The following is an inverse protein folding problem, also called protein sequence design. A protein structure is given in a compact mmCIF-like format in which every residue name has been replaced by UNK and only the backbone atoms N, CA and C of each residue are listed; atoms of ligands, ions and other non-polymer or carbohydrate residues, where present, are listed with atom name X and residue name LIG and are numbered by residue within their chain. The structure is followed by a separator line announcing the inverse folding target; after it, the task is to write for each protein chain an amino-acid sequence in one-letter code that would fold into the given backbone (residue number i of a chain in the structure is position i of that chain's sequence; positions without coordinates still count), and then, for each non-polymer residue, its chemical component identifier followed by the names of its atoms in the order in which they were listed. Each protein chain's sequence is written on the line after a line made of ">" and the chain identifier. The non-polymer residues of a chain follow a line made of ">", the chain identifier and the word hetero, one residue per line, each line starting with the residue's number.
data_IF_305881955456
#
_entry.id   IF_305881955456
#
_cell.length_a   1.000
_cell.length_b   1.000
_cell.length_c   1.000
_cell.angle_alpha   90.00
_cell.angle_beta   90.00
_cell.angle_gamma   90.00
#
_symmetry.space_group_name_H-M   'P 1'
#
loop_
_entity.id
_entity.type
_entity.pdbx_description
1 polymer ?
#
# COMPACT_ATOMS: atom_id res chain seq x y z
N UNK A 1 15.94 -8.92 -8.09
CA UNK A 1 16.39 -10.66 -8.88
C UNK A 1 17.95 -10.91 -8.07
N UNK A 2 18.54 -10.08 -7.83
CA UNK A 2 20.00 -10.64 -7.23
C UNK A 2 19.94 -10.84 -5.41
N UNK A 3 18.59 -10.16 -5.10
CA UNK A 3 18.65 -10.46 -3.22
C UNK A 3 17.40 -11.68 -3.36
N UNK A 4 17.17 -11.91 -4.36
CA UNK A 4 16.39 -13.16 -4.19
C UNK A 4 17.06 -14.47 -4.28
N UNK A 5 17.52 -14.77 -5.20
CA UNK A 5 19.17 -15.69 -5.77
C UNK A 5 19.80 -15.30 -4.15
N UNK A 6 20.48 -14.74 -3.75
CA UNK A 6 21.07 -14.57 -2.44
C UNK A 6 19.96 -15.39 -1.36
N UNK A 7 19.10 -14.81 -1.36
CA UNK A 7 17.98 -16.01 -0.25
C UNK A 7 17.77 -17.21 -0.49
N UNK A 8 17.68 -17.49 -1.56
CA UNK A 8 17.18 -18.73 -2.19
C UNK A 8 19.04 -19.44 -1.76
N UNK A 9 20.29 -19.26 -2.17
CA UNK A 9 20.81 -20.07 -1.59
C UNK A 9 21.61 -20.24 0.08
N UNK A 10 21.12 -19.55 0.68
CA UNK A 10 21.13 -19.37 1.95
C UNK A 10 19.48 -20.20 2.44
N UNK A 11 18.58 -20.06 2.38
CA UNK A 11 17.25 -20.93 3.06
C UNK A 11 16.34 -20.80 2.18
N UNK A 12 16.57 -22.17 0.93
CA UNK A 12 15.59 -22.32 -0.44
C UNK A 12 14.50 -22.74 0.32
N UNK A 13 14.25 -23.31 1.41
CA UNK A 13 13.00 -23.36 1.88
C UNK A 13 11.75 -22.85 2.42
N UNK A 14 12.33 -21.85 2.77
CA UNK A 14 11.60 -20.27 2.92
C UNK A 14 11.69 -18.95 2.01
N UNK A 15 12.40 -19.10 0.87
CA UNK A 15 12.66 -18.03 0.00
C UNK A 15 11.51 -17.48 -0.54
N UNK A 16 11.03 -18.78 -1.06
CA UNK A 16 9.41 -18.37 -1.88
C UNK A 16 8.40 -17.45 -0.86
N UNK A 17 8.30 -18.46 0.44
CA UNK A 17 7.70 -17.70 1.74
C UNK A 17 7.84 -16.16 1.60
N UNK A 18 8.85 -16.21 2.08
CA UNK A 18 9.47 -14.46 1.89
C UNK A 18 8.61 -13.64 1.10
N UNK A 19 9.47 -14.09 -0.63
CA UNK A 19 8.90 -13.24 -1.17
C UNK A 19 7.36 -13.24 -1.50
N UNK A 20 6.54 -14.09 -1.42
CA UNK A 20 5.65 -14.08 -1.44
C UNK A 20 4.46 -13.38 -0.42
N UNK A 21 4.80 -13.60 1.13
CA UNK A 21 4.84 -12.20 2.11
C UNK A 21 5.04 -11.02 1.75
N UNK A 22 6.24 -10.92 1.91
CA UNK A 22 6.45 -9.29 1.03
C UNK A 22 5.90 -8.72 -0.08
N UNK A 23 5.50 -9.66 -1.32
CA UNK A 23 4.33 -9.02 -2.05
C UNK A 23 3.19 -9.04 -1.70
N UNK A 24 2.75 -10.35 -0.88
CA UNK A 24 1.12 -9.69 0.03
C UNK A 24 1.17 -8.28 0.54
N UNK A 25 2.63 -7.72 1.10
CA UNK A 25 2.21 -6.32 1.95
C UNK A 25 2.83 -5.35 0.82
N UNK A 26 2.62 -5.78 -0.22
CA UNK A 26 3.46 -4.45 -1.08
C UNK A 26 1.40 -4.69 -1.98
N UNK A 27 1.02 -5.80 -2.38
CA UNK A 27 -0.49 -5.50 -3.12
C UNK A 27 -1.45 -4.97 -1.89
N UNK A 28 -1.61 -5.20 -0.62
CA UNK A 28 -2.50 -4.65 0.51
C UNK A 28 -2.33 -2.72 -0.01
N UNK A 29 -0.72 -2.53 -0.08
CA UNK A 29 -0.77 -1.27 0.23
C UNK A 29 -1.38 -0.56 -0.95
N UNK A 30 -1.33 -1.37 -2.36
CA UNK A 30 -1.44 -0.85 -3.63
C UNK A 30 -3.16 -0.45 -3.85
N UNK A 31 -4.11 -1.94 -3.36
CA UNK A 31 -5.43 -2.01 -2.84
C UNK A 31 -5.83 -0.24 -2.05
N UNK A 32 -5.39 -0.82 -0.77
CA UNK A 32 -5.56 0.09 0.28
C UNK A 32 -5.47 1.83 -0.22
N UNK A 33 -4.15 1.91 -0.96
CA UNK A 33 -4.20 3.48 -1.55
C UNK A 33 -5.44 3.49 -2.81
N UNK A 34 -5.83 2.26 -3.22
CA UNK A 34 -6.57 2.76 -4.57
C UNK A 34 -8.27 3.31 -3.72
N UNK A 35 -8.48 2.10 -2.77
CA UNK A 35 -9.94 2.35 -1.73
C UNK A 35 -9.50 3.84 -1.14
N UNK A 36 -8.50 4.01 -0.25
CA UNK A 36 -8.44 5.57 -0.14
C UNK A 36 -8.80 6.59 -0.89
N UNK A 37 -7.85 6.61 -2.35
CA UNK A 37 -8.33 7.04 -3.29
C UNK A 37 -9.36 7.59 -3.68
N UNK A 38 -10.91 6.22 -3.68
CA UNK A 38 -11.61 6.59 -3.92
C UNK A 38 -12.57 7.47 -3.14
N UNK A 39 -12.10 6.61 -1.24
CA UNK A 39 -12.76 7.40 -0.41
C UNK A 39 -12.60 8.87 -0.78
N UNK A 40 -11.50 9.64 -0.94
CA UNK A 40 -11.58 10.70 -1.31
C UNK A 40 -12.21 11.28 -2.26
N UNK A 41 -12.37 10.65 -3.50
CA UNK A 41 -12.64 11.08 -4.64
C UNK A 41 -14.35 11.22 -4.33
N UNK A 42 -15.25 10.41 -3.63
CA UNK A 42 -16.28 10.03 -3.51
C UNK A 42 -16.46 11.61 -2.51
N UNK A 43 -15.58 11.79 -1.62
CA UNK A 43 -15.99 12.73 -0.46
C UNK A 43 -16.09 14.44 -1.22
N UNK A 44 -14.63 14.45 -2.57
CA UNK A 44 -14.70 15.64 -3.02
C UNK A 44 -15.87 15.44 -4.25
N UNK A 45 -17.11 14.29 -4.61
CA UNK A 45 -17.99 14.39 -5.46
C UNK A 45 -19.16 15.25 -4.83
N UNK A 46 -19.16 14.70 -3.46
CA UNK A 46 -20.39 14.98 -2.42
C UNK A 46 -20.38 16.53 -1.86
N UNK A 47 -18.78 17.09 -2.44
CA UNK A 47 -18.82 18.87 -1.72
C UNK A 47 -19.00 19.52 -3.16
N UNK A 48 -19.37 19.02 -4.20
CA UNK A 48 -19.45 19.46 -5.33
C UNK A 48 -18.35 20.05 -6.26
N UNK A 49 -16.87 19.31 -5.10
CA UNK A 49 -15.82 19.83 -6.09
C UNK A 49 -15.10 18.69 -7.56
N UNK A 50 -16.05 17.93 -7.58
CA UNK A 50 -15.90 17.00 -9.02
C UNK A 50 -16.87 16.45 -9.49
N UNK A 51 -17.12 15.88 -10.64
CA UNK A 51 -18.22 15.45 -11.29
C UNK A 51 -18.41 14.09 -10.95
N UNK A 52 -19.15 14.04 -10.35
CA UNK A 52 -20.16 12.03 -10.28
C UNK A 52 -19.95 11.49 -11.45
N UNK A 53 -19.08 9.95 -10.70
CA UNK A 53 -18.76 8.82 -12.68
C UNK A 53 -19.96 8.42 -12.68
N UNK A 54 -20.52 8.21 -14.15
CA UNK A 54 -21.03 7.49 -14.33
C UNK A 54 -21.38 6.09 -14.33
N UNK A 55 -19.71 5.46 -13.59
CA UNK A 55 -19.82 4.12 -13.57
C UNK A 55 -20.17 4.39 -11.58
N UNK A 56 -20.60 4.01 -11.11
CA UNK A 56 -21.00 4.04 -9.44
C UNK A 56 -20.81 2.56 -8.82
N UNK A 57 -20.18 2.07 -8.07
CA UNK A 57 -19.70 0.97 -7.82
C UNK A 57 -20.90 0.66 -6.85
N UNK A 58 -21.40 -0.70 -6.96
CA UNK A 58 -22.73 -1.25 -6.50
C UNK A 58 -22.89 -1.01 -5.06
N UNK A 59 -23.50 -0.86 -3.91
CA UNK A 59 -23.31 -0.83 -2.84
C UNK A 59 -22.09 0.01 -1.61
N UNK A 60 -21.38 1.14 -2.72
CA UNK A 60 -20.97 1.96 -2.27
C UNK A 60 -21.15 2.95 -1.23
N UNK A 61 -20.61 3.18 0.00
CA UNK A 61 -19.57 3.26 0.78
C UNK A 61 -19.60 1.52 1.22
N UNK A 62 -20.08 0.76 1.59
CA UNK A 62 -19.96 0.14 2.63
C UNK A 62 -19.29 -0.79 2.09
N UNK A 63 -19.16 -1.40 0.80
CA UNK A 63 -18.35 -2.28 0.13
C UNK A 63 -16.61 -2.25 0.01
N UNK A 64 -16.60 -0.33 0.05
CA UNK A 64 -15.31 -0.20 0.37
C UNK A 64 -14.80 -0.51 1.56
N UNK A 65 -15.56 0.20 2.70
CA UNK A 65 -15.22 0.03 3.71
C UNK A 65 -14.71 -1.81 4.37
N UNK A 66 -15.68 -2.42 3.92
CA UNK A 66 -15.36 -3.93 4.30
C UNK A 66 -14.27 -4.15 3.07
N UNK A 67 -13.89 -3.76 1.92
CA UNK A 67 -12.64 -4.14 1.85
C UNK A 67 -11.58 -3.68 2.14
N UNK A 68 -11.21 -2.53 3.13
CA UNK A 68 -10.34 -1.61 3.53
C UNK A 68 -10.13 -2.53 4.87
N UNK A 69 -11.56 -2.65 5.84
CA UNK A 69 -11.20 -3.80 7.06
C UNK A 69 -10.64 -5.52 6.59
N UNK A 70 -10.90 -5.86 5.76
CA UNK A 70 -10.41 -7.37 5.02
C UNK A 70 -8.67 -7.43 4.76
N UNK A 71 -8.37 -5.77 4.32
CA UNK A 71 -7.31 -5.92 3.92
C UNK A 71 -6.30 -5.51 5.46
N UNK A 72 -6.94 -4.97 6.35
CA UNK A 72 -6.38 -4.64 7.77
C UNK A 72 -6.48 -5.81 8.72
N UNK A 73 -7.44 -6.94 8.29
CA UNK A 73 -7.33 -8.24 8.87
C UNK A 73 -6.18 -8.87 8.40
N UNK A 74 -5.39 -9.02 6.95
CA UNK A 74 -4.60 -9.78 6.26
C UNK A 74 -3.43 -9.25 7.08
N UNK A 75 -3.36 -7.71 7.34
CA UNK A 75 -2.07 -7.46 8.27
C UNK A 75 -1.70 -7.98 9.09
N UNK A 76 -2.74 -7.95 10.10
CA UNK A 76 -3.01 -8.56 11.65
C UNK A 76 -2.45 -10.16 11.35
N UNK A 77 -2.68 -10.56 10.07
CA UNK A 77 -2.79 -12.32 10.23
C UNK A 77 -1.49 -12.00 9.69
N UNK A 78 -0.71 -11.67 9.00
CA UNK A 78 1.00 -11.68 8.74
C UNK A 78 1.78 -11.14 9.98
N UNK A 79 0.86 -10.42 10.75
CA UNK A 79 1.84 -9.91 11.98
C UNK A 79 2.03 -11.22 13.19
N UNK A 80 0.98 -12.12 13.04
CA UNK A 80 0.91 -13.11 13.72
C UNK A 80 2.24 -14.15 12.90
N UNK A 81 2.32 -14.64 11.54
CA UNK A 81 2.55 -15.19 10.91
C UNK A 81 4.65 -14.70 11.15
N UNK A 82 5.56 -15.93 11.23
CA UNK A 82 6.86 -15.42 11.33
C UNK A 82 7.31 -14.96 10.02
N UNK A 83 7.11 -14.99 9.16
CA UNK A 83 7.50 -15.12 7.56
C UNK A 83 6.65 -13.74 7.08
N UNK A 84 5.20 -13.31 7.62
CA UNK A 84 5.18 -12.24 7.61
C UNK A 84 5.03 -10.64 8.52
N UNK A 85 5.87 -11.66 9.83
CA UNK A 85 6.73 -10.13 10.48
C UNK A 85 8.05 -10.13 9.59
N UNK A 86 8.59 -10.14 9.20
CA UNK A 86 9.70 -10.24 8.14
C UNK A 86 9.07 -9.31 7.01
N UNK A 87 8.38 -9.54 6.81
CA UNK A 87 7.69 -8.63 5.48
C UNK A 87 7.12 -7.25 5.76
N UNK A 88 6.51 -7.52 6.89
CA UNK A 88 6.35 -5.98 7.38
C UNK A 88 7.35 -5.08 7.94
N UNK A 89 8.35 -5.67 8.77
CA UNK A 89 9.26 -5.01 8.68
C UNK A 89 10.06 -4.17 7.37
N UNK A 90 10.25 -5.49 6.50
CA UNK A 90 10.88 -4.61 5.44
C UNK A 90 10.04 -4.06 4.41
N UNK A 91 8.90 -3.71 4.97
CA UNK A 91 7.89 -2.65 4.19
C UNK A 91 7.73 -1.78 5.13
N UNK A 92 8.21 -1.48 6.17
CA UNK A 92 8.10 -0.47 7.41
C UNK A 92 9.27 0.39 6.77
N UNK A 93 10.12 -0.65 6.53
CA UNK A 93 11.25 0.39 6.01
C UNK A 93 11.67 1.23 5.13
N UNK A 94 10.99 0.60 3.98
CA UNK A 94 11.00 0.72 2.37
C UNK A 94 9.88 2.05 2.86
N UNK A 95 8.76 2.12 3.16
CA UNK A 95 7.78 3.27 3.59
C UNK A 95 8.73 4.26 4.09
N UNK A 96 9.08 4.32 5.13
CA UNK A 96 10.42 5.09 6.08
C UNK A 96 11.05 5.71 4.51
N UNK A 97 11.76 4.89 3.62
CA UNK A 97 12.79 5.71 3.12
C UNK A 97 12.19 6.00 2.08
N UNK A 98 10.55 5.66 1.72
CA UNK A 98 10.17 6.44 0.37
C UNK A 98 9.30 8.32 1.22
N UNK A 99 9.33 8.35 2.05
CA UNK A 99 8.81 9.26 3.10
C UNK A 99 10.26 10.09 2.82
N UNK A 100 11.02 9.61 3.45
CA UNK A 100 12.37 10.07 3.56
C UNK A 100 12.47 10.93 2.39
N UNK A 101 12.75 10.12 1.45
CA UNK A 101 12.93 10.47 0.33
C UNK A 101 11.78 12.06 -0.74
N UNK A 102 10.30 11.82 -0.18
CA UNK A 102 9.75 12.00 -0.33
C UNK A 102 9.78 13.69 0.57
N UNK A 103 9.78 13.67 1.61
CA UNK A 103 10.39 15.16 2.33
C UNK A 103 11.80 15.64 1.80
N UNK A 104 12.52 14.85 1.10
CA UNK A 104 13.97 15.57 1.65
C UNK A 104 13.73 16.76 -0.29
N UNK A 105 12.93 15.72 -1.36
CA UNK A 105 12.91 16.06 -2.54
C UNK A 105 11.81 16.81 -2.73
N UNK A 106 10.45 17.07 -1.91
CA UNK A 106 9.87 18.10 -1.65
C UNK A 106 10.58 19.60 -0.77
N UNK A 107 11.87 19.53 -0.09
CA UNK A 107 12.24 20.84 0.52
C UNK A 107 13.28 20.97 -0.81
N UNK A 108 13.52 20.42 -1.91
CA UNK A 108 14.56 20.60 -2.97
C UNK A 108 13.63 21.48 -4.33
N UNK A 109 11.94 20.94 -4.07
CA UNK A 109 11.25 21.62 -4.94
C UNK A 109 11.24 23.06 -4.40
N UNK A 110 11.83 24.11 -4.99
CA UNK A 110 11.79 25.49 -4.62
C UNK A 110 10.51 25.76 -5.29
N UNK A 111 9.50 26.62 -5.08
CA UNK A 111 8.35 27.26 -5.39
C UNK A 111 8.27 27.36 -7.10
N UNK A 112 7.47 26.42 -7.23
CA UNK A 112 6.87 26.29 -9.00
C UNK A 112 5.96 26.91 -9.10
N UNK A 113 6.70 28.83 -9.49
CA UNK A 113 6.16 29.87 -9.75
C UNK A 113 4.78 29.49 -10.22
N UNK A 114 3.44 30.18 -9.82
CA UNK A 114 1.92 30.23 -9.85
C UNK A 114 2.52 31.27 -10.85
N UNK A 115 1.80 30.74 -11.98
CA UNK A 115 1.51 31.63 -13.18
C UNK A 115 -0.16 31.02 -13.78
#
# INVERSE_FOLDING_TARGET
>A
MVVGVIVNVIDPDHAFSYITSVSTVGIIVIWGTILVCHMAYRKKVASGALPASDYRVPGAPVTTWAALAFLVLVLILLFFDADGRVALVVGAVWFAAVGIGYVASSRRRSPVGTR
#
